data_IF_023492103094
#
_entry.id   IF_023492103094
#
_cell.length_a   1.000
_cell.length_b   1.000
_cell.length_c   1.000
_cell.angle_alpha   90.00
_cell.angle_beta   90.00
_cell.angle_gamma   90.00
#
_symmetry.space_group_name_H-M   'P 1'
#
loop_
_entity.id
_entity.type
_entity.pdbx_description
1 polymer ?
#
# COMPACT_ATOMS: atom_id res chain seq x y z
N UNK A 1 -22.78 -35.58 2.89
CA UNK A 1 -21.08 -35.37 1.86
C UNK A 1 -20.80 -34.10 1.98
N UNK A 2 -21.05 -33.17 1.48
CA UNK A 2 -20.80 -31.50 1.99
C UNK A 2 -19.40 -31.71 3.01
N UNK A 3 -19.88 -32.21 4.23
CA UNK A 3 -19.29 -31.99 5.28
C UNK A 3 -18.06 -32.96 5.07
N UNK A 4 -17.83 -34.44 4.39
CA UNK A 4 -16.79 -35.04 4.15
C UNK A 4 -16.00 -34.34 3.05
N UNK A 5 -16.35 -33.70 1.95
CA UNK A 5 -15.59 -32.59 0.90
C UNK A 5 -14.70 -31.38 1.47
N UNK A 6 -15.43 -31.01 2.13
CA UNK A 6 -15.06 -29.39 3.38
C UNK A 6 -14.22 -30.08 4.24
N UNK A 7 -14.10 -31.18 4.72
CA UNK A 7 -13.45 -32.02 5.33
C UNK A 7 -11.97 -32.25 4.84
N UNK A 8 -11.83 -33.13 3.80
CA UNK A 8 -10.99 -33.26 2.89
C UNK A 8 -10.08 -32.17 1.96
N UNK A 9 -10.97 -31.07 1.72
CA UNK A 9 -10.32 -29.85 0.99
C UNK A 9 -9.45 -29.74 1.87
N UNK A 10 -9.84 -29.01 3.06
CA UNK A 10 -8.98 -28.52 4.16
C UNK A 10 -8.00 -29.61 4.77
N UNK A 11 -8.60 -30.57 4.79
CA UNK A 11 -6.83 -31.73 5.43
C UNK A 11 -5.42 -31.63 4.53
N UNK A 12 -6.06 -31.49 2.98
CA UNK A 12 -5.19 -31.08 2.25
C UNK A 12 -4.27 -29.34 1.77
N UNK A 13 -5.53 -28.21 2.68
CA UNK A 13 -4.94 -27.46 2.89
C UNK A 13 -3.76 -27.52 4.07
N UNK A 14 -3.93 -28.31 4.70
CA UNK A 14 -3.10 -28.60 5.81
C UNK A 14 -3.53 -28.16 7.01
N UNK A 15 -4.78 -27.88 7.20
CA UNK A 15 -5.47 -27.55 8.36
C UNK A 15 -5.58 -29.31 9.25
N UNK A 16 -5.37 -28.62 10.31
CA UNK A 16 -5.76 -30.06 11.44
C UNK A 16 -6.94 -30.02 11.90
N UNK A 17 -7.25 -32.04 12.65
CA UNK A 17 -8.83 -31.99 12.96
C UNK A 17 -9.66 -31.35 13.95
N UNK A 18 -8.85 -30.85 14.45
CA UNK A 18 -9.65 -30.08 15.70
C UNK A 18 -9.97 -28.33 14.38
N UNK A 19 -9.56 -28.06 14.27
CA UNK A 19 -9.53 -27.13 13.57
C UNK A 19 -10.85 -27.26 12.42
N UNK A 20 -10.88 -28.36 11.41
CA UNK A 20 -11.64 -28.68 10.44
C UNK A 20 -13.10 -28.88 11.52
N UNK A 21 -13.24 -29.53 12.64
CA UNK A 21 -14.69 -29.44 13.53
C UNK A 21 -14.91 -28.58 14.02
N UNK A 22 -14.10 -27.34 14.31
CA UNK A 22 -14.40 -26.04 14.59
C UNK A 22 -14.96 -25.53 13.45
N UNK A 23 -14.41 -25.59 12.46
CA UNK A 23 -15.33 -24.73 11.56
C UNK A 23 -16.25 -25.51 10.85
N UNK A 24 -16.22 -26.65 10.55
CA UNK A 24 -17.29 -27.03 10.31
C UNK A 24 -18.70 -27.61 11.10
N UNK A 25 -18.52 -26.77 12.44
CA UNK A 25 -19.19 -27.19 13.73
C UNK A 25 -19.82 -29.15 13.48
N UNK A 26 -18.67 -29.97 13.52
CA UNK A 26 -18.85 -30.89 14.10
C UNK A 26 -18.01 -31.63 14.78
N UNK A 27 -18.19 -32.74 15.72
CA UNK A 27 -16.86 -33.94 16.44
C UNK A 27 -15.75 -33.80 15.45
N UNK A 28 -14.66 -33.75 16.38
CA UNK A 28 -13.41 -33.96 15.91
C UNK A 28 -13.32 -35.75 15.50
N UNK A 29 -14.39 -36.47 16.32
CA UNK A 29 -14.36 -38.18 15.77
C UNK A 29 -15.25 -38.15 14.25
N UNK A 30 -16.06 -37.32 14.12
CA UNK A 30 -17.22 -37.39 12.72
C UNK A 30 -15.97 -37.00 11.66
N UNK A 31 -15.35 -36.08 12.06
CA UNK A 31 -14.36 -35.35 10.68
C UNK A 31 -13.45 -36.38 10.71
N UNK A 32 -12.82 -37.29 11.85
CA UNK A 32 -11.71 -38.51 11.73
C UNK A 32 -12.22 -39.33 10.69
N UNK A 33 -13.91 -39.41 10.72
CA UNK A 33 -14.06 -40.84 10.02
C UNK A 33 -15.02 -40.53 9.10
N UNK A 34 -14.27 -39.22 8.88
CA UNK A 34 -14.57 -39.13 6.96
C UNK A 34 -13.29 -38.91 6.43
N UNK A 35 -12.15 -37.81 7.34
CA UNK A 35 -11.25 -38.35 6.67
C UNK A 35 -10.43 -39.75 6.35
N UNK A 36 -11.13 -40.55 7.48
CA UNK A 36 -10.16 -41.92 7.60
C UNK A 36 -10.81 -43.04 6.46
N UNK A 37 -12.25 -42.26 5.58
CA UNK A 37 -12.98 -42.94 4.72
C UNK A 37 -14.24 -43.81 5.64
N UNK A 38 -14.03 -44.04 6.63
CA UNK A 38 -15.36 -45.05 7.68
C UNK A 38 -16.28 -45.17 7.71
N UNK A 39 -16.75 -43.25 6.72
CA UNK A 39 -18.18 -43.24 6.61
C UNK A 39 -18.05 -43.00 5.06
N UNK A 40 -19.74 -43.96 4.26
CA UNK A 40 -20.04 -43.78 3.24
C UNK A 40 -19.57 -42.50 2.57
N UNK A 41 -20.18 -41.29 3.01
CA UNK A 41 -19.53 -40.10 2.56
C UNK A 41 -17.96 -39.70 2.24
N UNK A 42 -17.14 -40.35 3.47
CA UNK A 42 -15.65 -39.91 3.00
C UNK A 42 -15.17 -41.06 2.34
N UNK A 43 -15.89 -42.18 2.42
CA UNK A 43 -15.29 -43.21 1.10
C UNK A 43 -15.44 -42.77 -0.64
N UNK A 44 -16.54 -42.40 -0.72
CA UNK A 44 -17.26 -41.31 -1.70
C UNK A 44 -16.08 -40.56 -2.17
N UNK A 45 -16.17 -39.84 -1.65
CA UNK A 45 -15.64 -37.92 -1.51
C UNK A 45 -13.83 -38.80 -2.30
N UNK A 46 -13.31 -39.55 -1.46
CA UNK A 46 -11.69 -40.02 -1.40
C UNK A 46 -11.84 -40.47 -2.78
N UNK A 47 -12.60 -41.92 -3.36
CA UNK A 47 -12.30 -42.69 -4.43
C UNK A 47 -12.44 -41.41 -5.50
N UNK A 48 -14.05 -40.25 -5.21
CA UNK A 48 -13.77 -39.47 -6.61
C UNK A 48 -12.60 -38.49 -6.84
N UNK A 49 -11.59 -38.34 -5.53
CA UNK A 49 -10.68 -37.54 -5.46
C UNK A 49 -9.53 -38.15 -6.50
N UNK A 50 -9.26 -39.00 -5.91
CA UNK A 50 -8.24 -40.16 -7.10
C UNK A 50 -8.56 -40.61 -7.95
N UNK A 51 -9.97 -40.72 -8.57
CA UNK A 51 -10.29 -41.00 -10.25
C UNK A 51 -9.93 -39.28 -10.48
N UNK A 52 -10.40 -38.22 -10.08
CA UNK A 52 -10.18 -36.87 -10.59
C UNK A 52 -8.51 -36.71 -11.02
N UNK A 53 -7.71 -36.99 -9.56
CA UNK A 53 -6.00 -37.07 -10.13
C UNK A 53 -5.69 -37.93 -10.94
N UNK A 54 -6.31 -38.84 -11.16
CA UNK A 54 -5.53 -40.16 -12.24
C UNK A 54 -6.42 -39.97 -13.43
N UNK A 55 -7.66 -39.52 -13.63
CA UNK A 55 -8.20 -39.33 -15.36
C UNK A 55 -8.03 -37.90 -15.95
N UNK A 56 -8.10 -36.78 -14.44
CA UNK A 56 -8.22 -35.75 -14.88
C UNK A 56 -10.32 -35.18 -14.61
N UNK A 57 -10.04 -33.48 -14.65
CA UNK A 57 -11.15 -33.60 -14.66
C UNK A 57 -11.48 -32.47 -15.66
N UNK A 58 -12.46 -32.72 -16.71
CA UNK A 58 -12.61 -31.53 -17.54
C UNK A 58 -13.37 -30.64 -17.14
N UNK A 59 -13.21 -29.45 -16.40
CA UNK A 59 -14.31 -28.38 -15.98
C UNK A 59 -14.21 -27.43 -17.35
N UNK A 60 -15.33 -28.00 -18.20
CA UNK A 60 -15.80 -26.44 -18.56
C UNK A 60 -16.23 -25.06 -18.09
N UNK A 61 -15.05 -24.42 -17.89
CA UNK A 61 -15.15 -22.74 -17.43
C UNK A 61 -16.15 -21.97 -18.66
N UNK A 62 -17.01 -21.62 -17.76
CA UNK A 62 -17.63 -20.74 -18.76
C UNK A 62 -16.82 -19.46 -19.06
N UNK A 63 -16.79 -19.00 -21.04
CA UNK A 63 -15.72 -18.21 -21.97
C UNK A 63 -16.35 -17.00 -21.02
N UNK A 64 -17.27 -16.74 -20.47
CA UNK A 64 -17.70 -15.57 -19.70
C UNK A 64 -16.35 -15.21 -18.53
N UNK A 65 -15.75 -16.09 -17.87
CA UNK A 65 -15.25 -16.06 -16.56
C UNK A 65 -13.10 -16.03 -17.45
N UNK A 66 -13.14 -16.68 -18.64
CA UNK A 66 -12.07 -16.71 -19.56
C UNK A 66 -11.88 -15.19 -20.16
N UNK A 67 -12.97 -14.50 -20.37
CA UNK A 67 -12.61 -12.94 -21.42
C UNK A 67 -12.51 -12.18 -19.85
N UNK A 68 -13.45 -12.30 -19.05
CA UNK A 68 -12.76 -11.32 -17.61
C UNK A 68 -11.56 -11.99 -16.51
N UNK A 69 -10.42 -12.06 -17.68
CA UNK A 69 -8.92 -12.34 -17.11
C UNK A 69 -8.81 -10.53 -16.58
N UNK A 70 -9.03 -10.25 -15.45
CA UNK A 70 -8.83 -8.85 -14.72
C UNK A 70 -7.37 -8.13 -15.25
N UNK A 71 -6.63 -9.15 -15.56
CA UNK A 71 -5.11 -8.89 -16.12
C UNK A 71 -4.90 -8.05 -17.11
N UNK A 72 -5.65 -7.52 -17.89
CA UNK A 72 -5.15 -6.67 -19.16
C UNK A 72 -5.64 -4.92 -18.49
N UNK A 73 -6.52 -5.40 -17.99
CA UNK A 73 -7.39 -4.16 -17.52
C UNK A 73 -6.56 -3.45 -15.96
N UNK A 74 -6.01 -4.48 -15.22
CA UNK A 74 -5.26 -4.01 -14.10
C UNK A 74 -3.77 -3.49 -14.53
N UNK A 75 -3.52 -4.29 -15.86
CA UNK A 75 -2.08 -3.80 -15.69
C UNK A 75 -2.15 -2.64 -17.05
N UNK A 76 -2.82 -1.90 -17.49
CA UNK A 76 -3.27 -0.63 -18.01
C UNK A 76 -3.02 0.24 -17.02
N UNK A 77 -3.97 0.04 -15.78
CA UNK A 77 -4.14 0.89 -14.95
C UNK A 77 -3.08 0.95 -14.02
N UNK A 78 -2.15 0.10 -13.71
CA UNK A 78 -0.96 0.16 -13.33
C UNK A 78 0.25 0.76 -13.63
N UNK A 79 -0.30 0.85 -15.18
CA UNK A 79 0.97 1.75 -16.07
C UNK A 79 0.53 2.77 -16.12
N UNK A 80 -0.43 3.15 -16.27
CA UNK A 80 -0.90 4.69 -15.69
C UNK A 80 -0.31 5.33 -14.56
N UNK A 81 -1.13 4.67 -13.29
CA UNK A 81 -1.18 5.06 -12.08
C UNK A 81 0.77 5.14 -11.91
N UNK A 82 1.65 4.52 -12.54
CA UNK A 82 2.67 4.41 -12.70
C UNK A 82 3.41 5.91 -13.25
N UNK A 83 2.74 5.97 -14.40
CA UNK A 83 3.42 7.34 -15.07
C UNK A 83 2.65 8.68 -13.94
N UNK A 84 1.65 8.69 -13.60
CA UNK A 84 1.04 9.95 -12.68
C UNK A 84 1.97 9.94 -11.82
N UNK A 85 3.07 8.96 -11.05
CA UNK A 85 3.07 9.39 -10.02
C UNK A 85 4.78 9.37 -10.03
N UNK A 86 5.16 8.90 -11.29
CA UNK A 86 6.77 9.32 -11.72
C UNK A 86 6.91 11.41 -11.97
N UNK A 87 5.72 11.61 -12.66
CA UNK A 87 5.07 12.78 -13.13
C UNK A 87 5.01 13.52 -11.97
N UNK A 88 4.40 12.92 -10.46
CA UNK A 88 3.92 14.10 -9.56
C UNK A 88 5.50 14.19 -8.52
N UNK A 89 6.56 13.02 -8.47
CA UNK A 89 7.73 12.82 -8.13
C UNK A 89 9.03 14.20 -8.65
N UNK A 90 8.58 14.60 -10.21
CA UNK A 90 9.11 15.34 -10.75
C UNK A 90 8.73 16.55 -10.23
N UNK A 91 7.65 16.58 -10.39
CA UNK A 91 6.69 18.27 -9.68
C UNK A 91 7.39 18.25 -8.42
N UNK A 92 7.33 17.02 -7.47
CA UNK A 92 7.55 17.76 -5.92
C UNK A 92 9.32 17.60 -6.10
N UNK A 93 9.94 17.30 -6.71
CA UNK A 93 11.50 17.61 -6.52
C UNK A 93 11.72 19.12 -7.00
N UNK A 94 11.01 19.59 -8.24
CA UNK A 94 11.01 21.16 -8.97
C UNK A 94 10.93 22.04 -7.97
N UNK A 95 9.54 21.82 -6.86
CA UNK A 95 9.15 22.59 -5.82
C UNK A 95 10.18 22.41 -5.11
N UNK A 96 10.57 21.44 -4.53
CA UNK A 96 11.89 21.64 -3.37
C UNK A 96 12.93 22.29 -3.64
N UNK A 97 13.28 22.41 -4.92
CA UNK A 97 14.52 23.16 -5.67
C UNK A 97 14.22 25.10 -5.12
N UNK A 98 12.77 24.80 -6.10
CA UNK A 98 11.95 26.20 -5.73
C UNK A 98 11.90 26.74 -4.43
N UNK A 99 11.35 26.16 -3.33
CA UNK A 99 11.47 26.51 -2.37
C UNK A 99 12.61 26.68 -1.54
N UNK A 100 13.66 25.85 -1.62
CA UNK A 100 15.29 26.08 -1.50
C UNK A 100 15.74 27.20 -1.63
N UNK A 101 15.60 27.58 -3.14
CA UNK A 101 15.82 28.63 -4.04
C UNK A 101 15.37 30.43 -3.45
N UNK A 102 13.77 30.45 -3.10
CA UNK A 102 13.33 31.49 -1.99
C UNK A 102 13.58 31.40 -0.51
N UNK A 103 14.00 30.31 0.17
CA UNK A 103 14.71 30.66 1.25
C UNK A 103 15.84 31.32 1.20
N UNK A 104 16.76 30.79 0.66
CA UNK A 104 18.17 31.56 0.31
C UNK A 104 18.40 32.67 -0.24
N UNK A 105 16.85 33.34 -0.55
CA UNK A 105 16.62 34.45 -1.40
C UNK A 105 16.31 35.56 0.00
N UNK A 106 15.16 34.96 0.78
CA UNK A 106 14.64 35.57 2.19
C UNK A 106 16.01 35.82 2.91
N UNK A 107 16.47 34.63 3.29
CA UNK A 107 17.82 35.08 4.12
C UNK A 107 18.87 36.19 3.55
N UNK A 108 18.98 36.13 2.41
CA UNK A 108 19.88 37.02 1.88
C UNK A 108 18.99 38.54 2.04
N UNK A 109 17.99 38.63 1.74
CA UNK A 109 17.15 39.71 2.04
C UNK A 109 17.39 40.21 3.89
N UNK A 110 16.90 39.57 4.26
CA UNK A 110 17.28 39.67 5.59
C UNK A 110 18.14 40.65 6.20
N UNK A 111 19.42 39.40 5.86
CA UNK A 111 21.03 40.05 6.26
C UNK A 111 20.96 41.80 5.52
N UNK A 112 20.66 42.11 4.32
CA UNK A 112 20.46 43.25 3.49
C UNK A 112 19.85 44.29 4.06
N UNK A 113 18.71 44.10 4.90
CA UNK A 113 17.60 44.42 5.97
C UNK A 113 18.45 45.09 6.90
N UNK A 114 18.87 43.86 7.75
CA UNK A 114 20.09 44.19 8.89
C UNK A 114 21.14 45.18 8.52
N UNK A 115 21.89 45.08 7.42
CA UNK A 115 22.82 46.27 7.53
C UNK A 115 22.82 47.33 7.16
N UNK A 116 21.55 47.39 6.32
CA UNK A 116 21.06 48.92 6.42
C UNK A 116 20.22 49.50 7.40
N UNK A 117 19.88 48.75 8.30
CA UNK A 117 18.79 49.28 9.46
C UNK A 117 20.38 49.94 10.43
N UNK A 118 21.65 48.97 10.41
CA UNK A 118 22.85 49.53 11.20
C UNK A 118 23.11 50.62 10.34
N UNK A 119 23.28 51.18 9.00
CA UNK A 119 24.12 52.36 8.50
C UNK A 119 22.69 53.56 8.39
N UNK A 120 21.27 53.10 8.38
CA UNK A 120 20.70 54.44 8.81
C UNK A 120 20.41 54.60 10.46
N UNK A 121 21.00 53.76 11.46
CA UNK A 121 21.00 54.09 12.72
C UNK A 121 22.56 54.97 12.75
N UNK A 122 23.89 54.29 12.19
CA UNK A 122 25.23 55.40 12.00
C UNK A 122 24.55 56.97 11.52
N UNK A 123 24.01 56.92 10.86
CA UNK A 123 23.82 58.44 9.89
C UNK A 123 22.40 59.12 11.18
N UNK A 124 21.78 58.44 11.59
CA UNK A 124 20.83 59.10 12.52
C UNK A 124 21.76 59.77 13.73
N UNK A 125 22.73 58.85 14.02
CA UNK A 125 23.46 59.57 15.12
C UNK A 125 24.55 60.43 14.63
N UNK A 126 25.43 60.76 13.28
CA UNK A 126 25.94 61.74 12.97
C UNK A 126 25.09 62.96 13.14
N UNK A 127 23.54 62.98 12.32
CA UNK A 127 22.94 63.97 12.06
C UNK A 127 22.70 64.37 13.68
N UNK A 128 22.37 63.98 14.52
CA UNK A 128 22.22 64.28 15.99
C UNK A 128 23.54 65.03 16.75
N UNK A 129 24.59 64.98 16.55
CA UNK A 129 25.60 64.76 16.83
C UNK A 129 26.07 66.12 15.90
N UNK A 130 25.51 66.31 14.20
CA UNK A 130 25.81 68.13 13.96
C UNK A 130 24.76 68.69 14.25
N UNK A 131 23.74 68.12 14.96
CA UNK A 131 22.76 69.41 15.19
C UNK A 131 22.96 69.85 16.71
N UNK A 132 23.67 69.15 17.32
CA UNK A 132 24.06 69.34 18.73
C UNK A 132 25.13 70.27 18.36
N UNK A 133 26.09 70.63 17.78
CA UNK A 133 27.21 71.00 17.29
C UNK A 133 26.72 72.56 16.65
N UNK A 134 25.51 72.34 15.85
CA UNK A 134 24.90 73.90 15.35
C UNK A 134 24.06 74.23 16.39
N UNK A 135 23.26 73.87 17.37
CA UNK A 135 22.75 74.51 18.28
C UNK A 135 23.74 74.75 19.76
N UNK A 136 25.10 74.84 18.94
CA UNK A 136 26.12 75.56 20.46
C UNK A 136 26.45 76.76 19.92
N UNK A 137 26.38 77.10 18.46
CA UNK A 137 27.30 78.31 17.68
C UNK A 137 26.16 79.54 17.74
#
# INVERSE_FOLDING_TARGET
LAVAAAALARSKAGYTVTMIADELGRSEGTIRNHLTGKTKAGKLVQETYQRFLREGVKIEIPEIVAKITPEEVYKKEIEKLKKELEELRSAKTELEGKVKSLEEKVKNLENEKTNLEAEVAKYKQKIEEIKRIVSSI
#
